data_IF_047303736755
#
_entry.id   IF_047303736755
#
_cell.length_a   1.000
_cell.length_b   1.000
_cell.length_c   1.000
_cell.angle_alpha   90.00
_cell.angle_beta   90.00
_cell.angle_gamma   90.00
#
_symmetry.space_group_name_H-M   'P 1'
#
loop_
_entity.id
_entity.type
_entity.pdbx_description
1 polymer ?
#
# COMPACT_ATOMS: atom_id res chain seq x y z
N UNK A 1 4.91 -8.90 1.47
CA UNK A 1 6.09 -8.51 0.63
C UNK A 1 7.06 -7.13 1.66
N UNK A 2 6.56 -6.17 2.18
CA UNK A 2 7.56 -5.41 2.43
C UNK A 2 8.08 -5.25 3.77
N UNK A 3 7.15 -5.93 4.87
CA UNK A 3 8.03 -6.38 6.34
C UNK A 3 9.29 -7.08 6.21
N UNK A 4 9.36 -8.29 5.38
CA UNK A 4 10.41 -8.95 5.47
C UNK A 4 11.50 -8.79 4.64
N UNK A 5 11.46 -8.02 3.97
CA UNK A 5 12.49 -6.97 3.38
C UNK A 5 13.23 -5.76 4.10
N UNK A 6 12.32 -5.51 4.87
CA UNK A 6 13.26 -4.17 5.97
C UNK A 6 13.92 -4.90 6.81
N UNK A 7 13.24 -6.05 7.39
CA UNK A 7 14.45 -7.03 8.34
C UNK A 7 16.13 -7.64 7.51
N UNK A 8 15.55 -7.97 6.11
CA UNK A 8 17.06 -8.14 5.80
C UNK A 8 17.60 -7.02 4.90
N UNK A 9 17.32 -6.01 4.96
CA UNK A 9 17.54 -4.83 4.57
C UNK A 9 17.76 -3.85 5.76
N UNK A 10 18.30 -3.86 6.53
CA UNK A 10 17.80 -3.10 8.51
C UNK A 10 18.41 -1.54 8.03
N UNK A 11 19.52 -1.71 7.02
CA UNK A 11 20.52 -0.25 6.88
C UNK A 11 19.80 0.43 5.70
N UNK A 12 18.98 -0.01 4.89
CA UNK A 12 18.20 0.91 3.92
C UNK A 12 17.93 1.78 4.10
N UNK A 13 16.88 2.78 3.71
CA UNK A 13 16.29 4.07 3.73
C UNK A 13 14.92 3.12 2.94
N UNK A 14 13.82 3.60 3.90
CA UNK A 14 12.41 2.64 3.55
C UNK A 14 11.59 3.86 3.73
N UNK A 15 10.76 4.35 2.50
CA UNK A 15 9.51 5.00 2.44
C UNK A 15 8.21 3.91 2.12
N UNK A 16 6.66 4.72 2.44
CA UNK A 16 5.91 3.95 2.20
C UNK A 16 4.75 5.19 1.42
N UNK A 17 4.87 5.20 0.06
CA UNK A 17 3.81 6.10 -0.31
C UNK A 17 2.18 5.88 0.17
N UNK A 18 1.64 7.12 0.53
CA UNK A 18 0.45 6.96 0.23
C UNK A 18 -0.49 7.30 -0.43
N UNK A 19 -1.31 6.76 -1.60
CA UNK A 19 -2.05 7.05 -2.22
C UNK A 19 -3.07 7.63 -1.57
N UNK A 20 -4.39 8.47 -2.39
CA UNK A 20 -5.29 8.56 -2.26
C UNK A 20 -6.16 7.75 -3.12
N UNK A 21 -7.09 7.81 -1.85
CA UNK A 21 -8.06 6.30 -1.87
C UNK A 21 -9.10 6.28 -3.54
N UNK A 22 -9.44 7.50 -3.82
CA UNK A 22 -9.58 7.76 -5.33
C UNK A 22 -9.75 7.11 -6.33
N UNK A 23 -8.37 6.46 -6.36
CA UNK A 23 -7.63 5.38 -7.06
C UNK A 23 -8.43 4.11 -7.22
N UNK A 24 -8.96 3.87 -6.61
CA UNK A 24 -10.02 2.97 -6.51
C UNK A 24 -11.10 2.61 -7.13
N UNK A 25 -11.31 4.22 -7.41
CA UNK A 25 -12.40 4.10 -8.32
C UNK A 25 -12.91 4.78 -9.73
N UNK A 26 -11.14 5.90 -9.61
CA UNK A 26 -10.65 6.95 -10.93
C UNK A 26 -10.44 5.98 -11.82
N UNK A 27 -9.54 5.04 -11.68
CA UNK A 27 -8.46 4.33 -12.21
C UNK A 27 -8.84 2.63 -12.49
N UNK A 28 -8.30 1.99 -13.54
CA UNK A 28 -8.72 0.88 -13.92
C UNK A 28 -7.51 0.13 -12.60
N UNK A 29 -8.46 -1.14 -12.06
CA UNK A 29 -7.79 -1.77 -10.72
C UNK A 29 -8.37 -3.23 -10.86
N UNK A 30 -7.14 -3.78 -10.63
CA UNK A 30 -7.22 -5.33 -9.84
C UNK A 30 -7.64 -5.33 -8.77
N UNK A 31 -9.23 -6.09 -8.16
CA UNK A 31 -8.79 -6.18 -6.18
C UNK A 31 -8.26 -7.31 -6.28
N UNK A 32 -7.07 -8.39 -5.75
CA UNK A 32 -6.96 -9.34 -5.46
C UNK A 32 -7.18 -9.25 -3.70
N UNK A 33 -8.00 -10.67 -3.54
CA UNK A 33 -7.82 -10.90 -1.76
C UNK A 33 -6.92 -11.43 -1.43
N UNK A 34 -5.74 -12.09 -1.90
CA UNK A 34 -4.63 -12.59 -1.38
C UNK A 34 -3.59 -12.03 -2.49
N UNK A 35 -2.18 -11.95 -2.66
CA UNK A 35 -1.15 -12.24 -2.83
C UNK A 35 -1.21 -12.18 -4.58
N UNK A 36 -1.22 -11.33 -5.33
CA UNK A 36 -1.73 -11.16 -6.78
C UNK A 36 -0.40 -12.02 -7.51
N UNK A 37 0.48 -12.48 -7.16
CA UNK A 37 0.94 -13.80 -7.52
C UNK A 37 0.63 -15.04 -7.32
N UNK A 38 -0.19 -14.99 -6.49
CA UNK A 38 -0.94 -16.54 -6.14
C UNK A 38 -1.40 -17.36 -7.38
N UNK A 39 -0.96 -18.21 -7.70
CA UNK A 39 -1.51 -19.06 -9.07
C UNK A 39 -3.12 -19.25 -8.77
N UNK A 40 -3.97 -18.93 -8.14
CA UNK A 40 -5.54 -19.45 -8.53
C UNK A 40 -5.68 -17.51 -9.11
N UNK A 41 -5.20 -16.48 -8.13
CA UNK A 41 -5.10 -15.36 -9.12
C UNK A 41 -4.85 -15.00 -9.90
N UNK A 42 -3.65 -15.46 -10.53
CA UNK A 42 -3.54 -15.30 -11.81
C UNK A 42 -3.79 -16.21 -13.05
N UNK A 43 -4.45 -17.55 -13.06
CA UNK A 43 -5.59 -18.15 -13.32
C UNK A 43 -7.00 -17.52 -13.55
N UNK A 44 -7.39 -16.60 -13.14
CA UNK A 44 -8.62 -15.75 -12.48
C UNK A 44 -8.07 -14.44 -13.63
N UNK A 45 -9.55 -14.57 -14.46
CA UNK A 45 -9.72 -13.39 -15.48
C UNK A 45 -9.65 -12.21 -14.61
N UNK A 46 -9.21 -11.44 -15.45
CA UNK A 46 -9.25 -9.53 -15.19
C UNK A 46 -10.82 -8.98 -14.76
N UNK A 47 -11.49 -9.51 -15.90
CA UNK A 47 -13.37 -9.00 -15.65
C UNK A 47 -13.51 -9.49 -13.92
N UNK A 48 -13.07 -10.63 -13.11
CA UNK A 48 -13.67 -11.15 -12.12
C UNK A 48 -12.99 -10.34 -10.91
N UNK A 49 -11.79 -9.72 -11.42
CA UNK A 49 -10.94 -8.91 -10.18
C UNK A 49 -11.39 -7.44 -10.15
N UNK A 50 -12.03 -7.43 -10.79
CA UNK A 50 -12.79 -5.75 -11.17
C UNK A 50 -14.02 -5.62 -10.60
N UNK A 51 -14.08 -3.78 -10.51
CA UNK A 51 -15.29 -3.62 -9.49
C UNK A 51 -15.72 -3.75 -8.15
N UNK A 52 -16.69 -3.44 -7.79
CA UNK A 52 -17.51 -3.25 -6.45
C UNK A 52 -17.21 -4.74 -5.86
N UNK A 53 -17.56 -5.97 -6.61
CA UNK A 53 -17.78 -7.37 -5.81
C UNK A 53 -16.42 -7.77 -5.51
N UNK A 54 -15.45 -7.52 -6.41
CA UNK A 54 -13.71 -7.75 -6.38
C UNK A 54 -13.50 -6.76 -4.98
N UNK A 55 -13.75 -5.68 -5.01
CA UNK A 55 -12.63 -4.87 -4.01
C UNK A 55 -13.84 -5.45 -2.60
N UNK A 56 -15.14 -5.90 -2.57
CA UNK A 56 -15.87 -6.65 -1.49
C UNK A 56 -15.12 -7.70 -0.92
N UNK A 57 -14.61 -8.07 -1.83
CA UNK A 57 -14.28 -9.89 -1.76
C UNK A 57 -12.93 -9.63 -0.57
N UNK A 58 -11.79 -8.58 -1.00
CA UNK A 58 -11.09 -7.60 -0.10
C UNK A 58 -10.97 -8.01 1.43
N UNK A 59 -12.62 -7.71 2.11
CA UNK A 59 -13.24 -7.81 2.89
C UNK A 59 -13.97 -8.82 3.33
N UNK A 60 -13.74 -9.91 2.70
CA UNK A 60 -14.65 -11.11 3.31
C UNK A 60 -14.20 -12.34 4.39
N UNK A 61 -15.05 -13.23 4.59
CA UNK A 61 -15.01 -13.77 5.61
C UNK A 61 -15.32 -13.47 7.31
N UNK A 62 -16.37 -13.05 7.42
CA UNK A 62 -16.96 -12.06 8.63
C UNK A 62 -16.37 -13.03 10.13
N UNK A 63 -16.48 -14.32 10.35
CA UNK A 63 -16.18 -14.89 11.45
C UNK A 63 -14.52 -14.59 11.45
N UNK A 64 -13.71 -14.77 10.37
CA UNK A 64 -12.73 -14.64 10.62
C UNK A 64 -11.79 -13.02 10.95
N UNK A 65 -12.70 -12.90 10.46
CA UNK A 65 -12.56 -10.86 10.70
C UNK A 65 -12.62 -10.50 12.38
N UNK A 66 -13.75 -10.96 12.60
CA UNK A 66 -14.18 -10.62 14.04
C UNK A 66 -13.09 -11.77 14.97
N UNK A 67 -12.71 -12.92 14.59
CA UNK A 67 -11.47 -13.47 15.36
C UNK A 67 -10.38 -12.99 15.42
N UNK A 68 -10.01 -12.27 14.51
CA UNK A 68 -8.61 -11.60 13.96
C UNK A 68 -8.60 -9.64 14.68
N UNK A 69 -10.36 -9.51 15.10
CA UNK A 69 -10.60 -8.51 15.54
C UNK A 69 -10.15 -7.00 14.56
N UNK A 70 -10.27 -7.32 13.20
CA UNK A 70 -9.70 -6.29 12.42
C UNK A 70 -10.49 -5.25 11.77
N UNK A 71 -10.55 -4.51 11.81
CA UNK A 71 -10.76 -2.73 11.72
C UNK A 71 -12.00 -3.08 10.46
N UNK A 72 -12.83 -2.29 10.16
CA UNK A 72 -13.81 -1.96 8.96
C UNK A 72 -12.90 -1.75 7.58
N UNK A 73 -11.33 -1.15 7.56
CA UNK A 73 -10.80 -0.65 6.74
C UNK A 73 -9.46 -2.15 6.60
N UNK A 74 -9.67 -3.15 7.34
CA UNK A 74 -8.41 -3.59 7.22
C UNK A 74 -8.59 -4.98 6.38
N UNK A 75 -7.87 -5.16 5.32
CA UNK A 75 -8.53 -6.16 4.58
C UNK A 75 -8.34 -7.62 5.51
N UNK A 76 -9.11 -8.60 4.68
CA UNK A 76 -8.80 -10.02 5.79
C UNK A 76 -7.40 -10.49 5.74
N UNK A 77 -6.97 -10.63 4.26
CA UNK A 77 -5.55 -11.13 4.18
C UNK A 77 -4.56 -10.23 3.88
N UNK A 78 -3.48 -10.36 4.80
CA UNK A 78 -2.27 -9.23 5.12
C UNK A 78 -1.73 -8.87 3.76
N UNK A 79 -1.77 -9.86 2.70
CA UNK A 79 -1.05 -10.16 1.61
C UNK A 79 -2.48 -9.46 0.34
N UNK A 80 -3.52 -9.07 0.83
CA UNK A 80 -4.22 -8.78 -0.46
C UNK A 80 -3.59 -7.26 -0.99
N UNK A 81 -3.68 -7.30 -2.18
CA UNK A 81 -3.57 -6.27 -3.57
C UNK A 81 -4.16 -5.85 -4.11
N UNK A 82 -3.99 -4.67 -4.55
CA UNK A 82 -4.60 -4.00 -5.85
C UNK A 82 -3.78 -3.14 -6.57
N UNK A 83 -3.95 -3.94 -7.77
CA UNK A 83 -3.10 -3.84 -8.97
C UNK A 83 -4.06 -2.76 -9.87
N UNK A 84 -3.09 -1.42 -10.40
CA UNK A 84 -3.68 -0.44 -11.28
C UNK A 84 -2.99 -0.41 -12.39
N UNK A 85 -3.92 -0.59 -13.57
CA UNK A 85 -3.50 -0.78 -14.70
C UNK A 85 -2.80 0.33 -15.02
N UNK A 86 -1.28 0.49 -15.87
CA UNK A 86 -0.81 1.64 -15.86
C UNK A 86 -0.01 2.08 -15.43
N UNK A 87 0.00 3.40 -15.80
CA UNK A 87 0.78 4.51 -14.46
C UNK A 87 -0.34 5.35 -13.45
N UNK A 88 0.28 4.99 -12.04
CA UNK A 88 -0.65 6.46 -11.19
C UNK A 88 -0.08 7.51 -11.51
N UNK A 89 -0.85 8.48 -11.70
CA UNK A 89 -0.48 9.26 -11.89
C UNK A 89 -0.10 10.30 -10.59
N UNK A 90 1.20 11.35 -10.83
CA UNK A 90 2.11 11.99 -9.40
C UNK A 90 0.44 12.28 -8.35
N UNK A 91 -0.54 13.24 -8.90
CA UNK A 91 -1.56 13.75 -8.60
C UNK A 91 -2.31 13.01 -7.53
N UNK A 92 -2.29 11.58 -7.36
CA UNK A 92 -2.79 10.73 -6.34
C UNK A 92 -2.15 10.34 -5.04
N UNK A 93 -0.71 10.89 -4.96
CA UNK A 93 0.32 11.07 -4.23
C UNK A 93 -0.09 11.77 -2.60
N UNK A 94 -0.36 11.67 -1.67
CA UNK A 94 -1.12 12.60 -0.40
C UNK A 94 0.39 12.34 -0.08
N UNK A 95 0.72 11.90 0.85
CA UNK A 95 2.54 12.31 1.45
C UNK A 95 3.25 10.95 1.35
N UNK A 96 4.56 11.01 1.39
CA UNK A 96 5.84 9.94 1.63
C UNK A 96 6.08 9.70 2.92
N UNK A 97 6.01 8.67 3.40
CA UNK A 97 6.35 8.34 4.87
C UNK A 97 7.25 7.77 5.19
N UNK A 98 8.29 8.50 6.17
CA UNK A 98 9.42 7.52 6.71
C UNK A 98 9.19 7.23 8.29
N UNK A 99 9.88 6.08 8.82
CA UNK A 99 10.40 5.66 10.46
C UNK A 99 10.20 6.71 11.12
N UNK A 100 11.48 7.03 10.81
CA UNK A 100 12.37 8.03 11.61
C UNK A 100 13.21 8.84 10.79
N UNK A 101 13.31 10.33 11.57
CA UNK A 101 14.86 10.97 10.97
C UNK A 101 15.91 10.23 10.98
N UNK A 102 16.18 9.74 12.28
CA UNK A 102 18.06 9.13 12.37
C UNK A 102 17.98 7.58 11.58
N UNK A 103 17.08 7.24 10.38
CA UNK A 103 16.89 6.12 10.01
C UNK A 103 17.53 6.84 8.55
N UNK A 104 17.08 8.28 8.19
CA UNK A 104 16.95 8.65 6.81
C UNK A 104 18.85 8.83 6.40
N UNK A 105 19.24 8.34 5.78
CA UNK A 105 20.53 8.25 5.64
C UNK A 105 21.18 9.98 4.95
N UNK A 106 20.52 10.74 4.47
CA UNK A 106 20.58 11.73 3.66
C UNK A 106 19.69 12.55 3.94
N UNK A 107 18.72 12.82 4.89
CA UNK A 107 18.07 14.13 5.40
C UNK A 107 18.56 14.86 5.03
N UNK A 108 19.43 15.69 4.84
CA UNK A 108 19.42 16.82 3.81
C UNK A 108 19.17 16.95 2.90
N UNK A 109 19.79 15.90 1.51
CA UNK A 109 19.07 15.98 0.24
C UNK A 109 17.61 15.99 0.61
N UNK A 110 17.43 14.98 1.28
CA UNK A 110 15.83 14.76 1.21
C UNK A 110 15.27 15.95 1.61
N UNK A 111 15.36 16.62 2.17
CA UNK A 111 15.10 17.97 2.81
C UNK A 111 15.32 19.17 1.20
N UNK A 112 16.74 18.81 0.90
CA UNK A 112 16.56 20.03 -0.33
C UNK A 112 15.23 19.74 -1.64
N UNK A 113 15.78 18.16 -1.50
CA UNK A 113 14.72 17.91 -2.74
C UNK A 113 13.01 17.72 -2.83
N UNK A 114 12.33 17.81 -1.49
CA UNK A 114 11.58 18.46 -0.67
C UNK A 114 10.77 20.24 -1.02
N UNK A 115 11.61 20.33 -1.00
CA UNK A 115 11.83 22.26 -1.43
C UNK A 115 11.59 22.46 -2.69
N UNK A 116 12.08 21.72 -3.59
CA UNK A 116 12.21 21.65 -5.09
C UNK A 116 11.02 21.24 -5.42
N UNK A 117 9.86 20.18 -4.40
CA UNK A 117 8.94 19.34 -5.16
C UNK A 117 8.16 19.59 -3.79
N UNK A 118 7.18 20.95 -3.35
CA UNK A 118 6.23 21.22 -2.37
C UNK A 118 5.29 19.93 -2.92
N UNK A 119 4.74 19.45 -3.91
CA UNK A 119 3.66 19.02 -3.84
C UNK A 119 3.28 17.78 -3.54
N UNK A 120 4.85 16.82 -3.26
CA UNK A 120 5.00 15.95 -2.28
C UNK A 120 5.38 15.95 -0.57
N UNK A 121 4.71 16.53 -0.36
CA UNK A 121 4.90 16.48 1.49
C UNK A 121 5.37 15.25 1.73
N UNK A 122 6.56 15.13 3.17
CA UNK A 122 6.94 14.18 3.07
C UNK A 122 6.62 14.24 5.00
N UNK A 123 6.97 12.98 5.56
CA UNK A 123 6.35 12.98 7.16
C UNK A 123 7.24 11.80 7.74
N UNK A 124 7.22 11.62 9.06
CA UNK A 124 7.49 10.75 10.14
C UNK A 124 6.57 10.25 10.44
N UNK A 125 6.00 8.50 9.88
CA UNK A 125 4.98 8.32 10.15
C UNK A 125 5.65 6.95 10.50
N UNK A 126 6.09 6.23 11.67
CA UNK A 126 6.50 5.16 12.23
C UNK A 126 5.26 3.91 11.83
N UNK A 127 4.24 4.11 12.22
CA UNK A 127 2.84 3.40 12.10
C UNK A 127 2.53 2.63 10.87
N UNK A 128 3.17 3.18 9.39
CA UNK A 128 2.81 2.81 8.58
C UNK A 128 4.19 1.48 7.95
N UNK A 129 5.18 1.79 8.78
CA UNK A 129 6.08 0.63 8.88
C UNK A 129 5.89 -0.90 10.01
N UNK A 130 5.13 -0.69 10.69
CA UNK A 130 4.80 -2.23 11.63
C UNK A 130 3.22 -2.61 10.80
N UNK A 131 3.42 -3.76 10.48
CA UNK A 131 1.88 -4.65 10.36
C UNK A 131 1.62 -4.60 11.55
N UNK A 132 0.08 -4.03 11.64
CA UNK A 132 -0.86 -4.44 12.98
C UNK A 132 -0.97 -6.25 13.11
#
# INVERSE_FOLDING_TARGET
MFYPMRLNYPADDWAVIRLSPNILWELDCLFTETNAATRYIKDTPDNELRGAVALEKLFAGEEMRQQLQLNSYDTTDVQAEVMVSGIIPPNYITDLNFTSKNKIKDLVALQAMAGAFPQFPWKIRAQYFYQR
#
